data_IF_041827859673
#
_entry.id   IF_041827859673
#
_cell.length_a   1.000
_cell.length_b   1.000
_cell.length_c   1.000
_cell.angle_alpha   90.00
_cell.angle_beta   90.00
_cell.angle_gamma   90.00
#
_symmetry.space_group_name_H-M   'P 1'
#
loop_
_entity.id
_entity.type
_entity.pdbx_description
1 polymer ?
#
# COMPACT_ATOMS: atom_id res chain seq x y z
N UNK A 1 10.51 9.56 -18.83
CA UNK A 1 9.52 9.12 -17.85
C UNK A 1 10.76 7.87 -17.71
N UNK A 2 10.78 7.39 -16.23
CA UNK A 2 11.49 6.45 -15.82
C UNK A 2 10.80 4.93 -16.55
N UNK A 3 11.70 4.01 -16.32
CA UNK A 3 11.32 2.34 -16.53
C UNK A 3 10.33 2.29 -15.60
N UNK A 4 10.79 2.70 -14.39
CA UNK A 4 10.16 2.29 -13.26
C UNK A 4 8.08 2.92 -13.18
N UNK A 5 8.64 3.82 -13.69
CA UNK A 5 7.07 4.56 -13.48
C UNK A 5 6.50 4.18 -14.73
N UNK A 6 6.88 3.34 -16.04
CA UNK A 6 6.07 2.52 -16.90
C UNK A 6 5.34 1.39 -16.22
N UNK A 7 6.19 0.82 -15.69
CA UNK A 7 6.05 -0.17 -14.38
C UNK A 7 5.07 -0.39 -13.53
N UNK A 8 4.96 0.78 -13.05
CA UNK A 8 4.18 0.78 -12.22
C UNK A 8 2.53 1.29 -13.04
N UNK A 9 2.66 2.08 -13.72
CA UNK A 9 1.67 2.20 -14.91
C UNK A 9 1.07 0.98 -14.84
N UNK A 10 1.56 -0.43 -15.55
CA UNK A 10 0.95 -1.54 -15.94
C UNK A 10 0.23 -2.30 -14.73
N UNK A 11 -1.17 -1.89 -15.03
CA UNK A 11 -2.10 -2.87 -14.40
C UNK A 11 -2.03 -4.05 -13.69
N UNK A 12 -1.90 -4.64 -14.79
CA UNK A 12 -1.43 -6.01 -14.67
C UNK A 12 -0.28 -6.71 -13.90
N UNK A 13 0.49 -5.67 -13.83
CA UNK A 13 2.07 -6.24 -13.25
C UNK A 13 1.47 -5.37 -11.25
N UNK A 14 0.76 -5.03 -11.08
CA UNK A 14 0.17 -4.90 -9.78
C UNK A 14 0.28 -5.91 -8.78
N UNK A 15 0.43 -5.93 -7.90
CA UNK A 15 0.84 -7.09 -6.71
C UNK A 15 1.48 -6.41 -5.35
N UNK A 16 1.77 -7.81 -4.60
CA UNK A 16 2.84 -7.43 -3.32
C UNK A 16 4.33 -7.71 -3.28
N UNK A 17 5.06 -7.42 -3.47
CA UNK A 17 6.53 -7.50 -3.90
C UNK A 17 7.55 -7.10 -2.62
N UNK A 18 8.90 -7.73 -2.97
CA UNK A 18 9.82 -7.80 -1.70
C UNK A 18 10.51 -6.10 -2.69
N UNK A 19 10.93 -4.94 -2.15
CA UNK A 19 11.73 -4.11 -2.83
C UNK A 19 12.55 -4.31 -3.30
N UNK A 20 13.14 -4.07 -4.62
CA UNK A 20 14.49 -4.68 -4.81
C UNK A 20 15.01 -3.20 -6.11
N UNK A 21 14.57 -2.25 -5.44
CA UNK A 21 15.35 -0.70 -6.15
C UNK A 21 14.91 0.28 -5.20
N UNK A 22 16.31 1.46 -5.12
CA UNK A 22 16.06 2.54 -3.47
C UNK A 22 14.92 3.15 -3.92
N UNK A 23 14.98 2.88 -2.43
CA UNK A 23 13.39 3.57 -1.82
C UNK A 23 13.23 4.85 -2.50
N UNK A 24 14.13 5.76 -2.73
CA UNK A 24 14.07 7.45 -3.10
C UNK A 24 13.76 7.29 -5.19
N UNK A 25 13.96 6.11 -5.36
CA UNK A 25 13.92 5.90 -6.71
C UNK A 25 12.26 5.84 -6.88
N UNK A 26 11.96 4.90 -5.93
CA UNK A 26 10.39 4.43 -5.89
C UNK A 26 8.96 5.86 -5.80
N UNK A 27 10.11 6.74 -4.77
CA UNK A 27 9.17 8.06 -4.51
C UNK A 27 9.34 8.91 -5.51
N UNK A 28 10.37 9.02 -6.51
CA UNK A 28 10.67 9.74 -7.51
C UNK A 28 9.72 9.20 -8.86
N UNK A 29 9.88 8.07 -9.12
CA UNK A 29 9.08 7.87 -9.93
C UNK A 29 7.06 7.15 -9.62
N UNK A 30 6.75 7.05 -8.16
CA UNK A 30 5.08 7.48 -7.77
C UNK A 30 5.26 8.83 -7.98
N UNK A 31 5.79 9.96 -8.18
CA UNK A 31 5.54 11.23 -7.62
C UNK A 31 5.39 11.68 -9.24
N UNK A 32 6.16 10.66 -10.10
CA UNK A 32 6.49 11.07 -11.36
C UNK A 32 4.92 10.51 -12.11
N UNK A 33 4.36 9.80 -11.45
CA UNK A 33 3.38 8.75 -12.24
C UNK A 33 2.17 9.67 -11.55
N UNK A 34 2.01 10.47 -10.72
CA UNK A 34 1.19 11.51 -10.02
C UNK A 34 0.28 9.98 -9.33
N UNK A 35 0.91 9.00 -9.03
CA UNK A 35 0.26 7.85 -7.63
C UNK A 35 0.43 8.18 -6.18
N UNK A 36 -0.24 8.57 -5.40
CA UNK A 36 -0.53 8.54 -4.24
C UNK A 36 0.68 7.53 -3.50
N UNK A 37 1.22 7.94 -2.65
CA UNK A 37 2.51 7.00 -2.32
C UNK A 37 2.33 7.16 -0.77
N UNK A 38 2.30 5.85 -0.08
CA UNK A 38 2.00 5.94 1.36
C UNK A 38 3.06 5.21 2.29
N UNK A 39 3.33 5.49 2.88
CA UNK A 39 4.80 4.94 3.68
C UNK A 39 4.71 4.32 5.40
N UNK A 40 4.32 2.78 5.87
CA UNK A 40 4.64 2.78 7.28
C UNK A 40 5.68 1.84 7.69
N UNK A 41 6.07 1.93 8.66
CA UNK A 41 7.21 1.69 9.72
C UNK A 41 6.49 0.29 10.43
N UNK A 42 6.30 -1.06 10.19
CA UNK A 42 6.11 -1.47 10.94
C UNK A 42 7.21 -2.60 11.82
N UNK A 43 8.46 -1.96 11.76
CA UNK A 43 9.65 -2.89 12.66
C UNK A 43 9.19 -2.75 13.73
N UNK A 44 8.35 -1.70 14.22
CA UNK A 44 8.87 -1.83 16.12
C UNK A 44 6.92 -2.41 16.18
N UNK A 45 6.22 -2.95 15.30
CA UNK A 45 4.77 -3.22 15.55
C UNK A 45 4.84 -4.99 16.16
N UNK A 46 4.58 -4.80 17.21
CA UNK A 46 4.47 -6.54 17.57
C UNK A 46 3.20 -7.05 17.67
N UNK A 47 2.14 -6.69 17.78
CA UNK A 47 0.43 -6.97 17.63
C UNK A 47 -0.42 -6.07 16.87
N UNK A 48 -1.34 -6.81 16.71
CA UNK A 48 -2.73 -6.44 15.88
C UNK A 48 -2.62 -4.94 16.27
N UNK A 49 -2.53 -4.17 17.47
CA UNK A 49 -3.26 -3.03 17.90
C UNK A 49 -2.33 -2.20 17.14
N UNK A 50 -0.98 -2.06 17.07
CA UNK A 50 0.45 -1.47 16.70
C UNK A 50 0.27 -1.22 15.17
N UNK A 51 -0.21 -2.53 14.51
CA UNK A 51 0.03 -2.96 13.00
C UNK A 51 -0.50 -1.91 12.12
N UNK A 52 -2.27 -2.29 12.76
CA UNK A 52 -3.25 -1.42 12.61
C UNK A 52 -3.27 0.23 12.63
N UNK A 53 -2.81 0.52 13.89
CA UNK A 53 -2.53 2.00 14.23
C UNK A 53 -1.24 2.35 13.07
N UNK A 54 -0.39 1.87 13.12
CA UNK A 54 0.48 2.52 11.93
C UNK A 54 -0.01 2.45 10.54
N UNK A 55 -0.54 1.74 9.80
CA UNK A 55 -1.51 1.42 8.43
C UNK A 55 -2.50 2.48 8.66
N UNK A 56 -3.02 2.28 9.88
CA UNK A 56 -4.19 3.53 9.64
C UNK A 56 -3.63 5.15 9.33
N UNK A 57 -1.96 5.53 10.23
CA UNK A 57 -1.59 6.70 10.24
C UNK A 57 -0.99 6.63 8.43
N UNK A 58 -0.25 5.51 8.05
CA UNK A 58 -0.09 5.29 6.71
C UNK A 58 -0.44 6.10 5.81
N UNK A 59 -1.85 5.65 5.57
CA UNK A 59 -2.99 5.95 4.61
C UNK A 59 -3.58 7.38 5.16
N UNK A 60 -3.32 7.99 5.99
CA UNK A 60 -4.20 8.90 6.63
C UNK A 60 -5.33 8.87 6.92
N UNK A 61 -5.40 7.76 7.59
CA UNK A 61 -7.44 6.87 7.73
C UNK A 61 -7.93 8.21 8.39
N UNK A 62 -9.22 8.32 7.90
CA UNK A 62 -10.35 9.23 8.22
C UNK A 62 -10.68 8.53 10.27
N UNK A 63 -11.05 9.28 10.69
CA UNK A 63 -11.85 9.23 12.41
C UNK A 63 -12.46 8.03 12.34
N UNK A 64 -13.25 7.98 10.92
CA UNK A 64 -14.33 6.70 11.28
C UNK A 64 -13.41 5.09 10.93
N UNK A 65 -12.38 5.25 10.93
CA UNK A 65 -11.44 4.22 10.65
C UNK A 65 -11.82 3.41 12.13
N UNK A 66 -12.05 2.19 12.21
CA UNK A 66 -11.95 1.26 13.09
C UNK A 66 -11.10 0.51 13.23
N UNK A 67 -9.89 0.25 14.32
CA UNK A 67 -8.81 -0.72 14.89
C UNK A 67 -8.58 -2.08 14.37
N UNK A 68 -9.44 -2.75 13.23
CA UNK A 68 -9.85 -3.85 13.21
C UNK A 68 -9.43 -4.71 11.68
N UNK A 69 -9.21 -5.64 11.17
CA UNK A 69 -8.74 -6.24 9.90
C UNK A 69 -9.87 -6.00 8.80
N UNK A 70 -10.75 -5.72 9.35
CA UNK A 70 -12.18 -5.39 8.48
C UNK A 70 -12.26 -3.99 8.09
N UNK A 71 -11.91 -3.03 8.73
CA UNK A 71 -11.88 -1.45 8.90
C UNK A 71 -10.53 -1.63 8.32
N UNK A 72 -9.72 -1.79 8.25
CA UNK A 72 -8.17 -1.84 7.14
C UNK A 72 -8.86 -2.10 5.74
N UNK A 73 -8.95 -3.50 5.46
CA UNK A 73 -9.62 -4.01 4.43
C UNK A 73 -10.59 -2.75 3.69
N UNK A 74 -11.43 -2.56 4.36
CA UNK A 74 -12.36 -1.48 3.70
C UNK A 74 -11.73 -0.44 3.50
N UNK A 75 -10.95 0.55 4.59
CA UNK A 75 -10.40 1.94 4.17
C UNK A 75 -9.45 1.85 2.66
N UNK A 76 -8.83 0.53 3.04
CA UNK A 76 -8.03 0.50 1.43
C UNK A 76 -9.00 -0.03 0.35
N UNK A 77 -9.50 -0.47 0.46
CA UNK A 77 -11.06 -0.72 -1.07
C UNK A 77 -11.32 0.59 -1.08
N UNK A 78 -11.68 2.07 -0.27
CA UNK A 78 -12.66 3.19 -0.82
C UNK A 78 -11.32 4.02 -0.96
N UNK A 79 -10.21 4.71 -0.44
CA UNK A 79 -9.15 5.73 -0.33
C UNK A 79 -10.14 6.81 -1.11
N UNK A 80 -10.95 7.56 -0.39
CA UNK A 80 -11.70 8.56 -1.27
C UNK A 80 -11.41 9.56 -0.99
N UNK A 81 -10.02 9.35 0.71
CA UNK A 81 -10.04 11.14 1.25
C UNK A 81 -8.59 11.33 0.07
N UNK A 82 -8.22 10.20 -0.73
CA UNK A 82 -7.19 10.62 -1.08
C UNK A 82 -7.02 9.93 -2.69
N UNK A 83 -8.08 10.39 -3.04
CA UNK A 83 -8.24 10.13 -4.95
C UNK A 83 -7.08 9.99 -5.64
N UNK A 84 -5.67 9.13 -6.12
CA UNK A 84 -5.47 9.34 -6.67
C UNK A 84 -5.29 7.85 -8.74
N UNK A 85 -4.74 8.25 -9.45
CA UNK A 85 -4.06 7.47 -10.30
C UNK A 85 -4.06 6.00 -10.58
N UNK A 86 -3.00 5.92 -9.27
CA UNK A 86 -2.63 4.74 -8.97
C UNK A 86 -1.83 5.13 -7.36
N UNK A 87 -1.96 3.89 -6.52
CA UNK A 87 -1.37 4.25 -5.42
C UNK A 87 -0.11 2.69 -5.24
N UNK A 88 0.61 3.48 -4.09
CA UNK A 88 1.78 2.61 -3.46
C UNK A 88 1.98 2.75 -2.48
N UNK A 89 1.70 1.42 -1.52
CA UNK A 89 2.50 1.42 -0.36
C UNK A 89 3.40 1.13 0.16
N UNK A 90 4.49 1.32 0.57
CA UNK A 90 5.74 0.86 1.24
C UNK A 90 5.48 0.30 2.62
N UNK A 91 6.07 -0.84 3.32
CA UNK A 91 5.59 -1.25 4.14
C UNK A 91 7.32 -1.62 4.80
N UNK A 92 7.58 -0.77 5.61
CA UNK A 92 9.16 -1.23 6.34
C UNK A 92 9.15 -2.31 7.48
N UNK A 93 10.02 -3.20 7.42
CA UNK A 93 9.59 -3.97 8.70
C UNK A 93 9.54 -5.21 8.46
N UNK A 94 9.53 -6.71 9.51
CA UNK A 94 9.22 -8.01 8.98
C UNK A 94 8.16 -8.27 9.23
N UNK A 95 6.89 -7.78 8.55
CA UNK A 95 5.71 -8.57 8.75
C UNK A 95 5.10 -9.34 7.46
N UNK A 96 6.47 -9.44 6.38
CA UNK A 96 5.88 -10.29 5.88
C UNK A 96 4.75 -12.51 6.31
N UNK A 97 5.38 -12.49 7.61
CA UNK A 97 4.69 -13.56 7.92
C UNK A 97 3.46 -13.59 8.33
N UNK A 98 2.84 -11.84 8.52
CA UNK A 98 1.48 -11.76 9.15
C UNK A 98 0.28 -12.15 8.15
N UNK A 99 -0.01 -13.10 8.56
CA UNK A 99 -0.92 -13.88 6.93
C UNK A 99 -2.03 -13.13 6.71
N UNK A 100 -3.12 -12.29 8.13
CA UNK A 100 -4.40 -11.78 8.07
C UNK A 100 -3.73 -10.36 6.97
N UNK A 101 -2.65 -9.77 7.41
CA UNK A 101 -2.48 -8.72 6.38
C UNK A 101 -1.89 -8.63 5.09
N UNK A 102 -1.32 -9.88 4.66
CA UNK A 102 -0.85 -10.34 3.49
C UNK A 102 -2.16 -10.43 2.72
N UNK A 103 -3.09 -11.07 3.07
CA UNK A 103 -4.29 -11.44 3.04
C UNK A 103 -5.02 -10.58 2.61
N UNK A 104 -5.44 -9.27 3.24
CA UNK A 104 -6.08 -7.86 3.09
C UNK A 104 -5.47 -7.15 2.11
N UNK A 105 -4.01 -7.45 1.65
CA UNK A 105 -2.91 -6.39 0.65
C UNK A 105 -3.37 -7.30 -0.64
N UNK A 106 -3.18 -8.48 -0.34
CA UNK A 106 -3.68 -9.28 -2.10
C UNK A 106 -5.19 -8.91 -2.22
N UNK A 107 -5.94 -8.74 -1.42
CA UNK A 107 -7.06 -8.47 -2.02
C UNK A 107 -7.47 -7.23 -2.40
N UNK A 108 -6.96 -6.37 -1.87
CA UNK A 108 -6.74 -4.81 -2.50
C UNK A 108 -6.06 -4.54 -3.20
N UNK A 109 -5.04 -5.25 -3.20
CA UNK A 109 -4.02 -5.37 -5.03
C UNK A 109 -5.67 -5.56 -6.27
N UNK A 110 -6.27 -6.82 -6.15
CA UNK A 110 -7.52 -7.40 -6.95
C UNK A 110 -8.61 -6.59 -7.04
N UNK A 111 -8.79 -5.73 -5.88
CA UNK A 111 -9.74 -4.65 -6.08
C UNK A 111 -9.59 -3.92 -6.79
N UNK A 112 -8.55 -3.35 -7.12
CA UNK A 112 -8.08 -2.00 -7.36
C UNK A 112 -8.10 -2.38 -8.93
N UNK A 113 -7.15 -3.68 -9.28
CA UNK A 113 -7.43 -3.64 -10.60
C UNK A 113 -8.31 -4.12 -11.95
N UNK A 114 -9.23 -4.84 -10.36
CA UNK A 114 -10.49 -5.00 -11.02
C UNK A 114 -11.18 -3.36 -11.21
N UNK A 115 -11.08 -2.78 -10.59
CA UNK A 115 -11.12 -1.35 -11.25
C UNK A 115 -10.16 -0.20 -12.47
N UNK A 116 -9.30 -1.06 -12.99
CA UNK A 116 -8.27 -1.00 -13.65
C UNK A 116 -7.07 0.11 -13.00
N UNK A 117 -7.26 0.39 -11.48
CA UNK A 117 -5.93 1.03 -11.23
C UNK A 117 -5.10 0.24 -10.64
N UNK A 118 -3.83 0.42 -10.59
CA UNK A 118 -2.68 -0.26 -9.88
C UNK A 118 -2.48 0.19 -8.77
N UNK A 119 -2.54 -0.75 -7.84
CA UNK A 119 -2.46 -0.79 -6.28
C UNK A 119 -0.81 -1.63 -5.68
N UNK A 120 0.39 -1.17 -6.02
CA UNK A 120 1.14 -1.67 -5.25
C UNK A 120 1.66 -1.95 -3.91
N UNK A 121 2.47 -2.78 -3.52
CA UNK A 121 2.40 -3.04 -1.91
C UNK A 121 3.92 -3.83 -2.15
N UNK A 122 4.99 -2.79 -1.29
CA UNK A 122 6.40 -3.46 -1.38
C UNK A 122 6.70 -3.75 0.08
N UNK A 123 7.45 -4.54 0.45
CA UNK A 123 8.20 -4.95 1.66
C UNK A 123 9.86 -4.12 1.76
N UNK A 124 9.79 -3.33 2.23
CA UNK A 124 11.23 -2.46 2.30
C UNK A 124 12.20 -3.00 3.47
#
# INVERSE_FOLDING_TARGET
MSDLCKRLRNVNEAGVYRLNCLLDDLRASAKDCEFALFEGNLADAHDKGTVLAELARAIAAPDWFGHNWDALADALGDLSWKKSQGYVLVLHGDVAGEEMLNEILEATVLFWKLQNKAFWVFFA
#
